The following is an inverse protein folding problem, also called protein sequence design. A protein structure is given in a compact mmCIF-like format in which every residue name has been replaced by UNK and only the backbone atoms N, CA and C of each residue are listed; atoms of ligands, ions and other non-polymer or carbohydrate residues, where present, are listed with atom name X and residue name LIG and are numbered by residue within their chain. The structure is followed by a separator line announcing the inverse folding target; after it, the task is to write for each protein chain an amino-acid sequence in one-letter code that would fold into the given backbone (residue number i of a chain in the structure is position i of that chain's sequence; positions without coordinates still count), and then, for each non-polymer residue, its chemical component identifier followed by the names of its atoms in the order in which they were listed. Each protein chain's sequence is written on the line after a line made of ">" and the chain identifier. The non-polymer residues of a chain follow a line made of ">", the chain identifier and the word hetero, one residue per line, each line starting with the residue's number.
data_IF_264110454449
#
_entry.id   IF_264110454449
#
_cell.length_a   1.000
_cell.length_b   1.000
_cell.length_c   1.000
_cell.angle_alpha   90.00
_cell.angle_beta   90.00
_cell.angle_gamma   90.00
#
_symmetry.space_group_name_H-M   'P 1'
#
loop_
_entity.id
_entity.type
_entity.pdbx_description
1 polymer ?
#
# COMPACT_ATOMS: atom_id res chain seq x y z
N UNK A 1 -4.70 67.16 -29.22
CA UNK A 1 -4.91 66.64 -29.59
C UNK A 1 -4.19 64.49 -30.30
N UNK A 2 -2.66 64.56 -30.43
CA UNK A 2 -2.30 63.40 -30.99
C UNK A 2 -1.82 62.71 -29.72
N UNK A 3 -1.68 63.30 -28.39
CA UNK A 3 -1.49 62.47 -27.40
C UNK A 3 -2.86 61.74 -27.00
N UNK A 4 -4.14 62.15 -26.93
CA UNK A 4 -5.20 61.46 -26.50
C UNK A 4 -6.01 60.74 -27.64
N UNK A 5 -5.43 60.93 -28.53
CA UNK A 5 -5.72 59.55 -29.91
C UNK A 5 -4.82 58.43 -29.87
N UNK A 6 -2.98 58.44 -29.36
CA UNK A 6 -2.48 57.21 -28.94
C UNK A 6 -3.09 56.81 -27.66
N UNK A 7 -3.68 57.74 -26.69
CA UNK A 7 -4.05 56.66 -25.39
C UNK A 7 -5.20 55.62 -25.75
N UNK A 8 -6.10 56.48 -26.52
CA UNK A 8 -7.57 55.57 -27.21
C UNK A 8 -7.61 54.33 -28.07
N UNK A 9 -5.91 54.40 -28.84
CA UNK A 9 -5.57 53.47 -29.34
C UNK A 9 -5.09 52.44 -28.51
N UNK A 10 -4.61 52.91 -27.79
CA UNK A 10 -3.68 51.48 -27.08
C UNK A 10 -5.00 50.66 -25.96
N UNK A 11 -6.07 51.91 -25.66
CA UNK A 11 -7.32 50.77 -24.41
C UNK A 11 -8.05 50.20 -25.83
N UNK A 12 -8.20 50.72 -27.06
CA UNK A 12 -8.65 49.70 -27.98
C UNK A 12 -7.83 48.86 -28.29
N UNK A 13 -6.43 48.76 -28.38
CA UNK A 13 -5.94 47.58 -28.82
C UNK A 13 -5.97 46.63 -27.35
N UNK A 14 -6.01 46.73 -25.95
CA UNK A 14 -6.09 46.26 -24.93
C UNK A 14 -7.20 45.28 -24.95
N UNK A 15 -8.48 46.31 -25.19
CA UNK A 15 -9.91 45.58 -24.82
C UNK A 15 -10.14 44.43 -26.16
N UNK A 16 -9.27 44.56 -27.31
CA UNK A 16 -9.44 43.98 -28.51
C UNK A 16 -8.66 42.27 -28.27
N UNK A 17 -6.99 42.44 -27.31
CA UNK A 17 -6.74 41.57 -26.95
C UNK A 17 -7.08 40.53 -25.95
N UNK A 18 -8.21 41.43 -24.88
CA UNK A 18 -9.16 40.26 -23.82
C UNK A 18 -9.82 39.94 -24.56
N UNK A 19 -10.46 40.12 -25.65
CA UNK A 19 -11.22 39.16 -26.45
C UNK A 19 -11.07 38.02 -26.79
N UNK A 20 -9.98 37.71 -26.89
CA UNK A 20 -8.94 36.66 -27.65
C UNK A 20 -8.93 35.83 -26.39
N UNK A 21 -9.06 35.86 -25.61
CA UNK A 21 -8.86 34.79 -24.24
C UNK A 21 -9.65 34.05 -23.75
N UNK A 22 -11.03 33.86 -24.45
CA UNK A 22 -12.05 33.35 -23.96
C UNK A 22 -11.92 31.47 -24.77
N UNK A 23 -10.52 30.80 -24.22
CA UNK A 23 -10.75 29.79 -24.76
C UNK A 23 -11.89 28.82 -23.83
N UNK A 24 -12.90 28.08 -25.15
CA UNK A 24 -13.41 27.40 -24.76
C UNK A 24 -13.36 26.20 -24.03
N UNK A 25 -12.94 25.97 -23.05
CA UNK A 25 -12.66 24.45 -22.15
C UNK A 25 -14.32 23.80 -23.21
N UNK A 26 -14.15 23.00 -23.83
CA UNK A 26 -15.02 21.97 -24.12
C UNK A 26 -14.56 21.18 -23.26
N UNK A 27 -15.48 20.36 -22.14
CA UNK A 27 -15.71 19.06 -21.59
C UNK A 27 -14.99 18.77 -22.36
N UNK A 28 -14.25 17.47 -22.73
CA UNK A 28 -13.74 16.60 -23.47
C UNK A 28 -14.36 15.40 -22.79
N UNK A 29 -15.55 15.61 -23.50
CA UNK A 29 -16.73 13.56 -23.68
C UNK A 29 -15.79 12.58 -24.55
N UNK A 30 -14.81 12.22 -23.56
CA UNK A 30 -14.04 10.92 -23.90
C UNK A 30 -15.26 9.56 -24.25
N UNK A 31 -15.38 9.79 -25.79
CA UNK A 31 -15.79 8.75 -26.55
C UNK A 31 -15.17 7.38 -26.17
N UNK A 32 -15.54 6.84 -25.21
CA UNK A 32 -14.80 5.48 -25.22
C UNK A 32 -16.27 4.68 -25.83
N UNK A 33 -15.68 3.64 -26.44
CA UNK A 33 -16.92 2.77 -26.78
C UNK A 33 -17.69 1.92 -26.33
N UNK A 34 -18.62 1.64 -26.32
CA UNK A 34 -19.74 0.93 -25.48
C UNK A 34 -19.36 -0.28 -25.26
N UNK A 35 -18.59 -1.11 -26.14
CA UNK A 35 -17.94 -2.41 -26.15
C UNK A 35 -16.87 -2.45 -24.24
N UNK A 36 -16.27 -1.33 -24.56
CA UNK A 36 -15.14 -1.05 -23.19
C UNK A 36 -15.58 -0.89 -21.97
N UNK A 37 -16.52 -0.92 -21.85
CA UNK A 37 -17.76 -0.86 -20.50
C UNK A 37 -18.21 -2.32 -20.32
N UNK A 38 -17.99 -2.91 -19.03
CA UNK A 38 -18.39 -4.10 -18.16
C UNK A 38 -17.30 -5.43 -19.17
N UNK A 39 -16.04 -4.95 -19.54
CA UNK A 39 -14.40 -5.84 -19.10
C UNK A 39 -14.56 -6.76 -18.18
N UNK A 40 -13.88 -8.19 -18.24
CA UNK A 40 -14.27 -9.04 -17.30
C UNK A 40 -12.09 -8.28 -16.44
N UNK A 41 -12.22 -8.13 -15.54
CA UNK A 41 -10.86 -8.04 -14.89
C UNK A 41 -10.18 -8.85 -14.03
N UNK A 42 -9.16 -9.48 -14.29
CA UNK A 42 -8.86 -10.21 -13.23
C UNK A 42 -7.75 -10.17 -12.60
N UNK A 43 -7.17 -10.99 -11.36
CA UNK A 43 -6.32 -10.31 -10.81
C UNK A 43 -6.07 -11.68 -9.72
N UNK A 44 -4.42 -11.78 -10.16
CA UNK A 44 -4.02 -13.05 -9.10
C UNK A 44 -2.95 -13.81 -9.64
N UNK A 45 -2.51 -15.22 -9.59
CA UNK A 45 -1.20 -15.46 -10.12
C UNK A 45 -1.28 -17.18 -9.72
N UNK A 46 -0.85 -18.03 -10.28
CA UNK A 46 -0.86 -19.46 -9.37
C UNK A 46 0.29 -19.75 -9.15
N UNK A 47 0.23 -20.36 -7.86
CA UNK A 47 1.91 -20.26 -6.99
C UNK A 47 1.57 -21.92 -6.83
N UNK A 48 2.80 -22.38 -6.46
CA UNK A 48 2.62 -23.96 -5.79
C UNK A 48 2.70 -23.65 -4.48
N UNK A 49 1.75 -25.04 -3.87
CA UNK A 49 2.06 -25.60 -2.61
C UNK A 49 1.20 -24.39 -1.73
N UNK A 50 0.30 -23.50 -2.20
CA UNK A 50 -0.38 -21.99 -1.72
C UNK A 50 -1.62 -21.76 -1.84
N UNK A 51 -2.25 -21.27 -0.63
CA UNK A 51 -3.22 -20.39 -1.12
C UNK A 51 -3.13 -19.31 -2.36
N UNK A 52 -3.73 -19.39 -3.34
CA UNK A 52 -4.16 -18.46 -4.13
C UNK A 52 -5.65 -17.49 -4.09
N UNK A 53 -5.71 -16.18 -4.24
CA UNK A 53 -6.53 -15.64 -4.78
C UNK A 53 -6.45 -14.99 -5.36
N UNK A 54 -7.53 -15.36 -6.38
CA UNK A 54 -8.26 -14.29 -7.60
C UNK A 54 -9.15 -13.51 -7.75
N UNK A 55 -9.24 -11.77 -7.63
CA UNK A 55 -10.22 -11.07 -8.02
C UNK A 55 -10.70 -11.04 -9.30
N UNK A 56 -11.91 -10.89 -9.42
CA UNK A 56 -12.61 -10.74 -10.72
C UNK A 56 -13.52 -9.41 -9.83
N UNK A 57 -13.18 -8.38 -11.01
CA UNK A 57 -14.08 -7.33 -10.97
C UNK A 57 -14.66 -7.18 -12.55
N UNK A 58 -15.53 -6.12 -12.61
CA UNK A 58 -16.08 -5.76 -14.44
C UNK A 58 -15.26 -4.11 -14.15
N UNK A 59 -14.78 -3.88 -15.32
CA UNK A 59 -14.60 -2.23 -15.76
C UNK A 59 -15.83 -1.35 -16.01
N UNK A 60 -15.52 -0.37 -15.11
CA UNK A 60 -16.77 1.17 -15.15
C UNK A 60 -16.33 2.04 -15.86
N UNK A 61 -17.06 3.18 -16.05
CA UNK A 61 -17.24 4.16 -17.16
C UNK A 61 -16.06 5.18 -15.90
N UNK A 62 -15.55 5.91 -16.39
CA UNK A 62 -14.21 6.61 -15.84
C UNK A 62 -15.40 7.93 -15.15
N UNK A 63 -16.76 8.24 -15.62
CA UNK A 63 -17.64 8.78 -14.40
C UNK A 63 -18.29 8.17 -13.49
N UNK A 64 -18.17 7.26 -12.93
CA UNK A 64 -18.90 6.58 -12.21
C UNK A 64 -18.11 6.73 -10.61
N UNK A 65 -19.25 7.30 -9.78
CA UNK A 65 -18.25 7.02 -8.60
C UNK A 65 -18.68 6.02 -7.33
N UNK A 66 -18.86 5.12 -8.14
CA UNK A 66 -19.38 3.44 -7.63
C UNK A 66 -18.13 3.01 -6.99
N UNK A 67 -18.04 2.07 -6.07
CA UNK A 67 -17.28 0.76 -5.93
C UNK A 67 -17.19 -0.15 -7.18
N UNK A 68 -15.57 -0.31 -7.05
CA UNK A 68 -15.42 -1.33 -7.94
C UNK A 68 -16.24 -2.68 -8.37
N UNK A 69 -16.98 -2.92 -9.27
CA UNK A 69 -18.21 -4.30 -9.65
C UNK A 69 -17.94 -5.58 -9.27
N UNK A 70 -17.23 -5.95 -8.25
CA UNK A 70 -17.32 -7.44 -8.20
C UNK A 70 -18.01 -8.24 -8.75
N UNK A 71 -17.39 -9.20 -9.18
CA UNK A 71 -17.88 -10.35 -9.85
C UNK A 71 -18.05 -11.66 -9.01
N UNK A 72 -19.59 -12.09 -8.72
CA UNK A 72 -20.30 -13.25 -7.65
C UNK A 72 -20.31 -14.33 -8.47
N UNK A 73 -20.56 -15.23 -7.75
CA UNK A 73 -20.91 -16.22 -7.92
C UNK A 73 -19.94 -17.14 -9.13
N UNK A 74 -19.07 -16.51 -9.93
CA UNK A 74 -18.43 -17.42 -11.06
C UNK A 74 -17.60 -18.79 -10.15
N UNK A 75 -17.54 -19.79 -11.31
CA UNK A 75 -17.42 -20.96 -10.98
C UNK A 75 -15.81 -20.59 -11.64
N UNK A 76 -14.28 -20.77 -10.33
CA UNK A 76 -13.09 -20.70 -10.52
C UNK A 76 -12.01 -21.99 -10.40
N UNK A 77 -11.42 -21.99 -11.33
CA UNK A 77 -10.53 -23.44 -10.76
C UNK A 77 -9.00 -23.16 -11.60
N UNK A 78 -7.98 -23.82 -10.76
CA UNK A 78 -7.20 -23.65 -11.84
C UNK A 78 -7.15 -25.04 -12.70
N UNK A 79 -6.85 -25.61 -13.45
CA UNK A 79 -6.43 -27.07 -14.25
C UNK A 79 -4.88 -27.00 -14.77
N UNK A 80 -4.84 -28.59 -15.26
CA UNK A 80 -3.10 -28.81 -15.13
C UNK A 80 -3.66 -29.69 -16.70
N UNK A 81 -2.82 -29.50 -17.66
CA UNK A 81 -2.59 -30.52 -19.11
C UNK A 81 -2.96 -32.30 -18.25
N UNK A 82 -2.13 -32.55 -17.32
CA UNK A 82 -2.44 -33.32 -17.21
C UNK A 82 -3.45 -33.89 -16.64
N UNK A 83 -4.76 -33.32 -16.64
CA UNK A 83 -5.97 -33.07 -16.18
C UNK A 83 -6.11 -32.96 -14.64
N UNK A 84 -4.94 -32.91 -13.55
CA UNK A 84 -5.70 -32.21 -12.00
C UNK A 84 -6.31 -30.85 -12.20
N UNK A 85 -7.22 -30.48 -11.30
CA UNK A 85 -8.08 -29.62 -11.09
C UNK A 85 -8.01 -29.20 -9.63
N UNK A 86 -7.94 -27.93 -9.36
CA UNK A 86 -8.07 -27.33 -8.07
C UNK A 86 -8.99 -26.23 -7.99
N UNK A 87 -10.27 -26.38 -7.00
CA UNK A 87 -11.12 -25.60 -7.30
C UNK A 87 -11.48 -24.63 -6.27
N UNK A 88 -11.65 -23.33 -6.48
CA UNK A 88 -11.48 -22.13 -6.13
C UNK A 88 -12.87 -21.53 -5.38
N UNK A 89 -12.70 -21.25 -3.99
CA UNK A 89 -14.07 -21.27 -2.96
C UNK A 89 -14.07 -19.50 -3.31
N UNK A 90 -15.97 -19.16 -3.75
CA UNK A 90 -16.00 -17.67 -3.96
C UNK A 90 -16.28 -16.77 -2.67
N UNK A 91 -15.81 -15.58 -2.61
CA UNK A 91 -16.56 -14.90 -1.08
C UNK A 91 -15.97 -13.20 -1.79
N UNK A 92 -17.49 -12.39 -1.64
CA UNK A 92 -17.14 -11.36 -2.21
C UNK A 92 -16.19 -11.31 -3.10
N UNK A 93 -16.23 -11.77 -4.63
CA UNK A 93 -15.68 -11.47 -6.21
C UNK A 93 -14.21 -11.74 -5.62
N UNK A 94 -13.89 -12.58 -4.34
CA UNK A 94 -12.48 -13.30 -4.51
C UNK A 94 -12.61 -14.39 -4.27
N UNK A 95 -11.98 -15.46 -5.05
CA UNK A 95 -11.97 -16.76 -5.23
C UNK A 95 -10.12 -17.40 -4.78
N UNK A 96 -10.66 -18.01 -4.15
CA UNK A 96 -9.64 -18.51 -2.96
C UNK A 96 -9.80 -20.36 -3.29
N UNK A 97 -8.30 -19.91 -3.91
CA UNK A 97 -7.92 -21.67 -4.16
C UNK A 97 -7.20 -22.57 -3.27
N UNK A 98 -6.88 -23.75 -2.85
CA UNK A 98 -5.41 -24.34 -2.23
C UNK A 98 -4.93 -25.16 -3.56
N UNK A 99 -3.97 -24.96 -4.06
CA UNK A 99 -3.38 -25.31 -5.23
C UNK A 99 -2.20 -26.23 -4.46
N UNK A 100 -2.22 -27.30 -4.74
CA UNK A 100 -1.33 -28.31 -4.29
C UNK A 100 0.06 -28.09 -4.77
N UNK A 101 1.22 -29.44 -4.63
CA UNK A 101 2.57 -29.28 -5.43
C UNK A 101 2.45 -29.29 -7.34
N UNK A 102 2.43 -28.02 -7.65
CA UNK A 102 2.83 -28.37 -9.26
C UNK A 102 4.16 -28.99 -9.52
N UNK A 103 3.30 -29.74 -10.35
CA UNK A 103 4.83 -29.98 -11.28
C UNK A 103 5.22 -28.99 -12.31
N UNK A 104 6.89 -29.44 -12.75
CA UNK A 104 7.45 -28.21 -13.14
C UNK A 104 7.29 -28.49 -15.10
N UNK A 105 6.85 -30.16 -15.52
CA UNK A 105 6.62 -30.75 -16.59
C UNK A 105 5.24 -29.94 -16.92
N UNK A 106 4.39 -29.64 -16.15
CA UNK A 106 2.64 -30.16 -16.51
C UNK A 106 2.58 -28.27 -16.85
N UNK A 107 1.81 -27.73 -17.50
CA UNK A 107 1.32 -27.01 -17.96
C UNK A 107 0.00 -26.37 -16.95
N UNK A 108 -0.01 -25.22 -16.24
CA UNK A 108 -1.36 -24.69 -15.64
C UNK A 108 -1.90 -23.89 -16.54
N UNK A 109 -3.40 -23.61 -15.77
CA UNK A 109 -4.24 -22.03 -16.74
C UNK A 109 -4.88 -22.00 -15.45
N UNK A 110 -5.78 -20.66 -15.56
CA UNK A 110 -7.14 -20.21 -14.98
C UNK A 110 -8.34 -20.81 -15.71
N UNK A 111 -9.40 -20.98 -15.48
CA UNK A 111 -10.54 -21.45 -15.71
C UNK A 111 -11.73 -20.52 -14.85
N UNK A 112 -12.66 -20.03 -16.02
CA UNK A 112 -13.58 -19.25 -15.37
C UNK A 112 -14.84 -19.51 -15.69
N UNK A 113 -16.23 -19.57 -15.34
CA UNK A 113 -17.39 -19.58 -15.73
C UNK A 113 -17.87 -18.37 -15.14
N UNK A 114 -18.50 -17.51 -15.78
CA UNK A 114 -18.97 -16.43 -15.32
C UNK A 114 -20.41 -15.88 -16.24
N UNK A 115 -21.52 -15.74 -15.61
CA UNK A 115 -22.52 -15.00 -16.83
C UNK A 115 -22.69 -15.89 -17.71
N UNK A 116 -22.79 -17.31 -18.06
CA UNK A 116 -22.59 -17.79 -19.18
C UNK A 116 -21.50 -18.27 -20.10
N UNK A 117 -20.73 -17.10 -20.10
CA UNK A 117 -19.44 -17.03 -20.65
C UNK A 117 -17.95 -17.85 -19.93
N UNK A 118 -17.36 -18.69 -20.65
CA UNK A 118 -15.85 -19.05 -20.63
C UNK A 118 -14.83 -18.74 -20.58
N UNK A 119 -13.91 -18.38 -19.85
CA UNK A 119 -12.77 -17.86 -19.82
C UNK A 119 -11.50 -18.66 -19.38
N UNK A 120 -10.45 -18.89 -20.41
CA UNK A 120 -9.23 -19.22 -19.71
C UNK A 120 -8.12 -18.55 -20.01
N UNK A 121 -7.11 -18.60 -19.04
CA UNK A 121 -6.12 -18.11 -19.36
C UNK A 121 -5.18 -19.26 -20.18
N UNK A 122 -3.93 -18.58 -21.11
CA UNK A 122 -2.47 -19.29 -21.34
C UNK A 122 -2.19 -20.42 -20.78
N UNK A 123 -2.26 -21.53 -21.05
CA UNK A 123 -1.32 -22.38 -20.05
C UNK A 123 -0.08 -21.89 -20.14
N UNK A 124 0.65 -22.41 -18.66
CA UNK A 124 2.15 -22.02 -18.75
C UNK A 124 3.01 -23.05 -17.53
N UNK A 125 4.01 -23.24 -17.76
CA UNK A 125 4.76 -24.07 -16.65
C UNK A 125 5.23 -23.16 -15.77
N UNK A 126 5.61 -23.92 -14.05
CA UNK A 126 5.43 -23.52 -13.58
C UNK A 126 6.99 -22.72 -13.23
N UNK A 127 7.47 -21.54 -12.98
CA UNK A 127 8.50 -21.03 -13.06
C UNK A 127 9.31 -21.11 -11.23
N UNK A 128 10.59 -21.32 -11.49
CA UNK A 128 11.28 -21.53 -10.39
C UNK A 128 11.62 -20.19 -10.24
N UNK A 129 11.74 -19.64 -8.75
CA UNK A 129 11.86 -18.54 -8.24
C UNK A 129 13.05 -18.61 -7.75
N UNK A 130 14.45 -17.75 -7.48
CA UNK A 130 15.20 -18.02 -7.14
C UNK A 130 14.95 -16.85 -5.02
N UNK A 131 15.96 -17.66 -4.38
CA UNK A 131 15.82 -16.37 -2.96
C UNK A 131 16.29 -15.47 -3.10
N UNK A 132 15.26 -13.87 -2.23
CA UNK A 132 15.89 -12.80 -2.14
C UNK A 132 16.84 -13.01 -1.05
N UNK A 133 18.15 -12.57 -1.17
CA UNK A 133 19.31 -12.56 -0.62
C UNK A 133 19.33 -11.78 0.31
N UNK A 134 18.99 -10.35 -0.01
CA UNK A 134 19.14 -8.81 0.76
C UNK A 134 18.04 -7.96 0.33
N UNK A 135 17.66 -7.16 1.54
CA UNK A 135 16.60 -6.49 1.55
C UNK A 135 17.11 -4.96 2.26
N UNK A 136 17.36 -3.89 1.80
CA UNK A 136 18.11 -3.11 2.71
C UNK A 136 17.39 -1.67 2.75
N UNK A 137 17.43 -1.02 3.63
CA UNK A 137 16.79 0.43 3.65
C UNK A 137 18.05 1.39 3.31
N UNK A 138 17.63 2.51 2.33
CA UNK A 138 18.71 3.47 2.24
C UNK A 138 18.18 4.94 2.51
N UNK A 139 18.64 5.77 3.17
CA UNK A 139 18.56 6.96 3.63
C UNK A 139 18.56 7.71 2.28
N UNK A 140 18.18 8.52 1.66
CA UNK A 140 17.87 9.61 0.64
C UNK A 140 17.71 11.29 1.39
N UNK A 141 18.87 11.54 2.26
CA UNK A 141 18.77 12.97 3.00
C UNK A 141 18.17 14.07 2.07
N UNK A 142 18.51 14.04 0.74
CA UNK A 142 18.04 15.17 0.13
C UNK A 142 16.52 15.09 -0.13
N UNK A 143 15.92 13.96 -0.48
CA UNK A 143 14.66 13.59 -0.81
C UNK A 143 13.80 13.41 0.44
N UNK A 144 14.43 13.19 1.69
CA UNK A 144 13.63 13.26 2.79
C UNK A 144 13.47 11.78 2.53
N UNK A 145 13.28 10.98 2.21
CA UNK A 145 12.40 9.31 2.10
C UNK A 145 13.57 8.54 2.51
N UNK A 146 13.34 7.16 2.61
CA UNK A 146 14.04 6.12 2.76
C UNK A 146 13.78 4.98 1.62
N UNK A 147 14.91 4.69 0.69
CA UNK A 147 14.63 4.07 -0.90
C UNK A 147 15.04 2.63 0.02
N UNK A 148 13.42 1.66 -0.30
CA UNK A 148 14.01 -0.05 -0.25
C UNK A 148 14.57 -0.59 -1.35
N UNK A 149 15.32 -1.42 -1.33
CA UNK A 149 16.36 -1.82 -2.28
C UNK A 149 16.32 -3.67 -2.23
N UNK A 150 16.23 -4.07 -3.41
CA UNK A 150 15.97 -5.46 -3.29
C UNK A 150 17.14 -5.94 -4.23
N UNK A 151 18.07 -7.68 -3.71
CA UNK A 151 18.85 -8.29 -4.40
C UNK A 151 18.38 -9.69 -4.28
N UNK A 152 18.02 -10.27 -5.89
CA UNK A 152 17.89 -11.62 -5.87
C UNK A 152 19.13 -12.80 -5.70
N UNK A 153 18.86 -13.79 -5.21
CA UNK A 153 19.94 -14.46 -5.73
C UNK A 153 20.54 -14.85 -7.22
N UNK A 154 21.61 -15.23 -7.46
CA UNK A 154 21.68 -14.65 -8.98
C UNK A 154 21.26 -16.60 -8.98
N UNK A 155 20.77 -16.00 -10.62
CA UNK A 155 19.78 -16.63 -11.68
C UNK A 155 20.18 -18.46 -11.88
N UNK A 156 19.28 -19.39 -12.08
CA UNK A 156 19.66 -20.64 -12.34
C UNK A 156 20.22 -20.65 -13.67
N UNK A 157 19.71 -19.77 -14.82
CA UNK A 157 19.94 -19.83 -15.92
C UNK A 157 20.75 -18.47 -16.36
N UNK A 158 22.07 -18.22 -16.00
CA UNK A 158 22.78 -16.71 -15.94
C UNK A 158 22.42 -16.32 -17.18
N UNK A 159 22.55 -17.17 -18.43
CA UNK A 159 22.88 -16.74 -19.81
C UNK A 159 21.65 -16.45 -20.21
N UNK A 160 20.45 -15.96 -19.78
CA UNK A 160 18.93 -15.67 -19.76
C UNK A 160 17.94 -14.69 -19.09
N UNK A 161 17.87 -13.64 -19.81
CA UNK A 161 17.18 -12.63 -18.62
C UNK A 161 15.80 -13.15 -18.17
N UNK A 162 16.01 -12.56 -16.80
CA UNK A 162 15.14 -12.87 -15.32
C UNK A 162 14.29 -12.06 -15.25
N UNK A 163 12.83 -12.43 -14.96
CA UNK A 163 12.11 -11.24 -14.79
C UNK A 163 11.37 -11.62 -12.83
N UNK A 164 11.12 -10.77 -12.01
CA UNK A 164 10.77 -11.19 -11.21
C UNK A 164 9.96 -9.83 -10.84
N UNK A 165 8.86 -10.08 -9.68
CA UNK A 165 7.97 -9.34 -9.66
C UNK A 165 7.63 -9.39 -7.29
N UNK A 166 7.82 -8.45 -7.04
CA UNK A 166 7.34 -8.46 -5.68
C UNK A 166 6.31 -7.42 -4.77
N UNK A 167 6.22 -8.19 -4.05
CA UNK A 167 5.03 -7.40 -3.01
C UNK A 167 5.55 -7.23 -1.61
N UNK A 168 5.26 -6.64 -1.25
CA UNK A 168 5.50 -6.47 0.72
C UNK A 168 4.49 -5.98 1.25
N UNK A 169 4.24 -7.14 2.43
CA UNK A 169 3.45 -6.60 3.56
C UNK A 169 4.26 -6.06 4.85
N UNK A 170 3.47 -4.64 5.22
CA UNK A 170 4.15 -3.56 5.85
C UNK A 170 3.73 -4.04 7.50
N UNK A 171 4.27 -3.90 8.36
CA UNK A 171 4.02 -3.75 9.61
C UNK A 171 5.29 -2.35 10.30
N UNK A 172 4.61 -1.65 10.89
CA UNK A 172 5.24 -0.78 11.50
C UNK A 172 4.74 -0.27 13.19
N UNK A 173 5.43 0.34 13.88
CA UNK A 173 5.20 0.70 15.66
C UNK A 173 4.69 1.88 15.78
N UNK A 174 3.69 1.94 16.25
CA UNK A 174 3.03 3.17 16.56
C UNK A 174 2.95 3.65 17.80
N UNK A 175 3.49 4.53 18.72
CA UNK A 175 2.87 4.91 19.97
C UNK A 175 1.57 6.26 20.11
N UNK A 176 1.01 6.22 21.12
CA UNK A 176 0.82 7.44 21.45
C UNK A 176 1.08 8.92 21.92
N UNK A 177 0.19 9.59 21.82
CA UNK A 177 1.07 11.28 21.65
C UNK A 177 1.81 11.23 22.90
N UNK A 178 0.87 10.66 24.75
CA UNK A 178 1.41 11.14 25.67
C UNK A 178 1.04 9.75 26.30
N UNK A 179 1.98 9.79 27.48
CA UNK A 179 1.77 8.33 28.39
C UNK A 179 1.11 9.09 29.70
N UNK A 180 0.70 8.37 30.31
CA UNK A 180 0.41 8.02 31.51
C UNK A 180 0.56 7.04 33.13
N UNK A 181 1.32 7.27 33.64
CA UNK A 181 1.09 6.14 34.97
C UNK A 181 0.15 6.49 35.93
N UNK A 182 -0.58 7.32 36.40
CA UNK A 182 -1.22 7.58 37.20
C UNK A 182 -2.58 8.06 37.04
N UNK A 183 -3.57 8.29 38.29
CA UNK A 183 -4.48 8.92 37.31
C UNK A 183 -5.40 9.96 38.68
N UNK A 184 -6.42 10.90 38.58
CA UNK A 184 -7.01 11.38 40.14
C UNK A 184 -8.31 10.37 40.00
N UNK A 185 -8.23 10.26 41.84
CA UNK A 185 -9.57 9.65 42.20
C UNK A 185 -10.23 10.33 43.23
N UNK A 186 -11.44 10.42 42.13
CA UNK A 186 -12.42 11.71 43.16
C UNK A 186 -12.64 11.42 44.15
N UNK A 187 -13.06 9.98 44.57
CA UNK A 187 -13.45 9.86 45.77
C UNK A 187 -12.99 10.02 46.93
N UNK A 188 -11.52 9.80 47.33
CA UNK A 188 -10.54 9.79 47.66
C UNK A 188 -9.75 11.50 47.66
N UNK A 189 -10.22 12.24 46.13
CA UNK A 189 -9.40 13.44 46.30
C UNK A 189 -7.66 13.44 46.06
N UNK A 190 -7.53 12.20 45.50
CA UNK A 190 -5.83 12.13 45.70
C UNK A 190 -5.42 11.54 44.16
N UNK A 191 -4.19 11.63 43.56
CA UNK A 191 -3.26 11.34 42.50
C UNK A 191 -3.04 9.67 43.45
N UNK A 192 -3.39 8.64 42.41
CA UNK A 192 -3.14 7.32 42.28
C UNK A 192 -2.10 6.76 41.38
N UNK A 193 -1.32 6.15 42.04
CA UNK A 193 -0.58 5.32 40.44
C UNK A 193 -1.10 3.74 40.01
N UNK A 194 -1.14 4.01 38.74
CA UNK A 194 -1.12 2.94 38.27
C UNK A 194 -0.76 2.52 36.71
N UNK A 195 0.34 1.17 36.97
CA UNK A 195 1.12 1.02 35.53
C UNK A 195 0.18 0.24 34.54
N UNK A 196 0.40 1.32 33.24
CA UNK A 196 -0.25 0.48 32.18
C UNK A 196 -1.81 0.73 32.23
N UNK A 197 -2.12 2.19 32.50
CA UNK A 197 -3.39 2.75 32.74
C UNK A 197 -3.94 2.51 31.19
N UNK A 198 -3.04 2.85 29.95
CA UNK A 198 -3.68 3.02 28.90
C UNK A 198 -2.00 2.29 27.79
N UNK A 199 -2.75 1.42 26.31
CA UNK A 199 -1.70 0.92 25.81
C UNK A 199 -1.39 1.81 24.96
N UNK A 200 0.53 2.31 25.30
CA UNK A 200 1.06 3.40 24.43
C UNK A 200 1.79 2.66 23.23
N UNK A 201 2.28 1.57 23.02
CA UNK A 201 2.73 1.32 21.76
C UNK A 201 1.95 -0.31 21.20
N UNK A 202 1.70 0.19 19.91
CA UNK A 202 0.78 -0.84 19.21
C UNK A 202 1.68 -1.35 17.73
N UNK A 203 1.30 -1.98 16.99
CA UNK A 203 1.49 -1.78 15.40
C UNK A 203 0.33 -1.78 14.71
N UNK A 204 0.50 -1.43 13.14
CA UNK A 204 -0.38 -1.21 12.05
C UNK A 204 0.43 -2.38 11.01
N UNK A 205 -0.33 -3.21 10.09
CA UNK A 205 -0.24 -3.39 8.86
C UNK A 205 -0.85 -2.70 7.90
N UNK A 206 0.02 -2.81 6.57
CA UNK A 206 -0.47 -2.53 5.16
C UNK A 206 0.08 -3.36 4.22
N UNK A 207 -0.58 -3.85 2.97
CA UNK A 207 0.23 -4.60 1.95
C UNK A 207 0.69 -2.96 1.00
N UNK A 208 1.88 -3.04 0.38
CA UNK A 208 2.55 -1.90 -0.35
C UNK A 208 1.30 -1.88 -1.51
N UNK A 209 0.87 -0.87 -2.11
CA UNK A 209 -0.56 -1.18 -2.81
C UNK A 209 -0.11 -0.95 -4.55
N UNK A 210 1.50 -1.18 -4.94
CA UNK A 210 2.09 -1.81 -5.61
C UNK A 210 3.05 -2.91 -5.95
N UNK A 211 2.58 -3.85 -6.96
CA UNK A 211 3.12 -4.70 -7.31
C UNK A 211 4.68 -4.00 -8.08
N UNK A 212 5.85 -4.30 -7.35
CA UNK A 212 7.08 -3.96 -8.29
C UNK A 212 7.78 -5.43 -8.88
N UNK A 213 7.82 -4.55 -10.50
CA UNK A 213 8.34 -5.53 -11.26
C UNK A 213 10.35 -5.35 -11.91
N UNK A 214 11.02 -6.18 -12.33
CA UNK A 214 12.28 -5.84 -12.59
C UNK A 214 12.37 -6.88 -13.74
N UNK A 215 13.57 -6.42 -14.24
CA UNK A 215 14.88 -7.62 -14.99
C UNK A 215 15.96 -7.30 -15.21
N UNK A 216 16.43 -8.56 -15.00
CA UNK A 216 17.96 -8.51 -14.75
C UNK A 216 18.81 -8.39 -16.34
N UNK A 217 17.87 -8.20 -17.39
CA UNK A 217 18.16 -7.71 -18.71
C UNK A 217 18.94 -5.76 -18.49
N UNK A 218 18.09 -5.51 -17.67
CA UNK A 218 18.42 -3.85 -17.12
C UNK A 218 19.92 -3.89 -16.61
N UNK A 219 20.71 -4.79 -16.40
CA UNK A 219 22.18 -4.88 -15.80
C UNK A 219 22.89 -5.47 -16.75
N UNK A 220 24.11 -5.10 -17.23
CA UNK A 220 25.73 -5.55 -17.75
C UNK A 220 25.62 -6.99 -17.61
N UNK A 221 25.75 -7.37 -16.36
CA UNK A 221 25.81 -8.63 -16.17
C UNK A 221 24.56 -9.75 -15.55
N UNK A 222 23.19 -9.19 -16.25
CA UNK A 222 21.97 -10.00 -15.60
C UNK A 222 21.76 -10.37 -14.83
N UNK A 223 22.16 -9.53 -13.82
CA UNK A 223 22.02 -9.47 -12.67
C UNK A 223 20.89 -8.32 -11.65
N UNK A 224 20.50 -8.72 -11.07
CA UNK A 224 19.74 -7.58 -10.04
C UNK A 224 20.73 -7.81 -8.97
N UNK A 225 20.92 -6.05 -8.81
CA UNK A 225 21.56 -5.72 -7.50
C UNK A 225 21.11 -4.56 -7.52
N UNK A 226 20.38 -4.36 -5.46
CA UNK A 226 19.86 -2.87 -5.65
C UNK A 226 19.11 -2.47 -6.00
N UNK A 227 17.97 -3.93 -6.53
CA UNK A 227 16.52 -2.59 -7.53
C UNK A 227 16.26 -1.89 -6.17
N UNK A 228 15.63 -0.76 -6.67
CA UNK A 228 14.43 -0.03 -5.84
C UNK A 228 13.19 -0.51 -5.53
N UNK A 229 12.36 -1.05 -4.94
CA UNK A 229 11.16 -1.62 -4.98
C UNK A 229 9.97 -0.26 -4.89
N UNK A 230 10.34 0.21 -3.36
CA UNK A 230 9.43 1.52 -3.07
C UNK A 230 10.21 2.51 -2.27
N UNK A 231 9.93 3.83 -1.95
CA UNK A 231 10.04 4.37 -0.62
C UNK A 231 9.14 4.39 0.76
N UNK A 232 9.67 4.97 1.19
CA UNK A 232 9.01 5.52 2.60
C UNK A 232 9.60 6.83 2.96
N UNK A 233 8.38 8.17 2.59
CA UNK A 233 8.90 9.50 3.03
C UNK A 233 8.78 9.52 4.54
N UNK A 234 10.47 10.24 5.30
CA UNK A 234 10.83 10.23 6.42
C UNK A 234 9.71 11.31 7.24
N UNK A 235 9.05 11.66 6.69
CA UNK A 235 7.57 12.43 7.21
C UNK A 235 6.44 11.22 7.67
N UNK A 236 6.61 10.33 7.14
CA UNK A 236 5.14 9.47 7.80
C UNK A 236 5.37 8.77 8.63
N UNK A 237 4.56 8.24 9.48
CA UNK A 237 4.35 7.20 10.66
C UNK A 237 5.00 5.79 10.78
N UNK A 238 4.77 5.32 9.47
CA UNK A 238 5.80 3.90 9.32
C UNK A 238 6.43 4.03 9.67
N UNK A 239 7.52 5.26 9.83
CA UNK A 239 9.29 4.87 9.65
C UNK A 239 9.64 5.73 10.74
N UNK A 240 8.63 6.24 11.80
CA UNK A 240 8.90 6.84 12.88
C UNK A 240 9.86 6.10 14.26
N UNK A 241 9.54 4.82 14.18
CA UNK A 241 10.17 4.21 14.73
C UNK A 241 10.78 2.45 14.58
N UNK A 242 10.36 1.52 14.77
CA UNK A 242 10.79 0.13 13.93
C UNK A 242 9.61 0.00 12.72
N UNK A 243 9.95 -0.12 11.85
CA UNK A 243 9.24 -1.18 10.71
C UNK A 243 9.69 -2.00 10.42
N UNK A 244 8.58 -3.14 9.95
CA UNK A 244 9.09 -4.29 8.79
C UNK A 244 8.82 -4.33 7.70
N UNK A 245 9.13 -5.25 6.66
CA UNK A 245 8.73 -5.25 5.40
C UNK A 245 8.67 -7.03 5.35
N UNK A 246 8.01 -7.65 5.28
CA UNK A 246 7.56 -9.03 4.27
C UNK A 246 7.73 -8.99 3.55
N UNK A 247 9.05 -9.31 2.48
CA UNK A 247 9.10 -8.96 0.51
C UNK A 247 8.83 -10.23 0.47
N UNK A 248 7.87 -10.85 -0.55
CA UNK A 248 7.25 -12.04 -1.56
C UNK A 248 7.64 -11.53 -2.51
N UNK A 249 8.63 -12.17 -2.81
CA UNK A 249 9.41 -12.69 -4.47
C UNK A 249 9.06 -13.73 -5.61
N UNK A 250 8.43 -13.89 -6.81
CA UNK A 250 7.74 -14.26 -7.65
C UNK A 250 8.77 -14.30 -9.24
N UNK A 251 9.48 -15.32 -9.34
CA UNK A 251 10.09 -15.49 -11.10
C UNK A 251 8.67 -15.49 -11.93
N UNK A 252 8.58 -14.20 -12.78
CA UNK A 252 7.44 -14.13 -13.59
C UNK A 252 8.44 -14.43 -15.09
N UNK A 253 6.97 -14.71 -15.92
CA UNK A 253 7.89 -14.88 -17.76
C UNK A 253 7.71 -13.35 -18.30
N UNK A 254 8.61 -13.03 -19.56
CA UNK A 254 8.77 -12.09 -19.95
C UNK A 254 7.59 -11.26 -20.11
N UNK A 255 6.33 -12.00 -20.84
CA UNK A 255 4.80 -11.95 -21.10
C UNK A 255 4.07 -11.21 -19.98
N UNK A 256 4.43 -11.37 -18.75
CA UNK A 256 4.18 -11.48 -17.65
C UNK A 256 4.88 -9.72 -16.99
N UNK A 257 6.21 -9.93 -17.66
CA UNK A 257 6.63 -8.22 -16.82
C UNK A 257 6.50 -7.34 -17.75
N UNK A 258 6.09 -7.46 -19.21
CA UNK A 258 5.69 -6.48 -20.03
C UNK A 258 4.17 -6.09 -19.75
N UNK A 259 3.37 -6.65 -19.61
CA UNK A 259 1.95 -6.86 -18.78
C UNK A 259 2.18 -5.43 -17.70
N UNK A 260 2.83 -6.04 -16.72
CA UNK A 260 3.15 -5.10 -15.18
C UNK A 260 3.22 -3.77 -15.58
N UNK A 261 4.40 -3.65 -16.85
CA UNK A 261 5.11 -2.38 -17.04
C UNK A 261 4.09 -1.72 -17.31
N UNK A 262 3.05 -1.99 -19.10
CA UNK A 262 2.26 -1.38 -18.84
C UNK A 262 1.21 -0.55 -18.30
N UNK A 263 0.91 -1.65 -17.13
CA UNK A 263 -0.41 -1.05 -16.56
C UNK A 263 -0.13 -0.24 -15.34
N UNK A 264 1.70 0.02 -15.04
CA UNK A 264 1.77 0.60 -14.16
C UNK A 264 2.16 2.13 -14.70
N UNK A 265 2.56 2.39 -16.14
CA UNK A 265 2.43 3.17 -17.22
C UNK A 265 1.20 3.87 -17.02
N UNK A 266 -0.05 2.78 -17.78
CA UNK A 266 -1.44 2.99 -17.32
C UNK A 266 -1.35 3.89 -16.09
N UNK A 267 -1.28 3.49 -14.99
CA UNK A 267 -1.86 3.38 -13.80
C UNK A 267 -0.87 5.38 -13.10
N UNK A 268 0.15 5.55 -13.99
CA UNK A 268 0.81 6.42 -13.70
C UNK A 268 0.52 8.12 -14.59
N UNK A 269 0.08 7.62 -15.43
CA UNK A 269 -0.65 8.61 -16.50
C UNK A 269 -1.86 8.95 -16.56
N UNK A 270 -2.92 8.53 -15.25
CA UNK A 270 -4.15 8.71 -15.60
C UNK A 270 -4.47 10.68 -15.70
N UNK A 271 -4.98 10.65 -16.98
CA UNK A 271 -4.82 11.99 -17.25
C UNK A 271 -4.10 12.51 -18.28
N UNK A 272 -2.90 12.14 -18.66
CA UNK A 272 -2.09 12.39 -19.88
C UNK A 272 -3.15 12.39 -21.07
N UNK A 273 -2.59 12.93 -22.15
CA UNK A 273 -2.93 12.63 -23.56
C UNK A 273 -2.69 11.40 -24.52
N UNK A 274 -1.68 10.67 -23.48
CA UNK A 274 -1.46 9.19 -24.14
C UNK A 274 -1.57 8.36 -23.37
N UNK A 275 -2.53 8.51 -22.08
CA UNK A 275 -2.53 7.04 -21.32
C UNK A 275 -2.75 5.69 -22.54
N UNK A 276 -2.38 4.61 -22.55
CA UNK A 276 -3.03 3.43 -22.90
C UNK A 276 -4.22 3.05 -22.55
N UNK A 277 -5.29 2.92 -23.62
CA UNK A 277 -6.21 2.39 -23.55
C UNK A 277 -6.14 0.73 -21.91
N UNK A 278 -7.49 0.79 -21.39
CA UNK A 278 -7.56 -0.72 -20.17
C UNK A 278 -7.43 -1.27 -21.65
N UNK A 279 -8.24 -1.66 -22.84
CA UNK A 279 -8.25 -2.26 -23.58
C UNK A 279 -7.26 -3.13 -24.39
N UNK A 280 -5.73 -1.96 -24.43
CA UNK A 280 -5.09 -2.06 -24.80
C UNK A 280 -3.59 -2.88 -24.10
N UNK A 281 -3.76 -3.21 -22.87
CA UNK A 281 -3.10 -4.03 -22.21
C UNK A 281 -2.61 -5.18 -22.87
N UNK A 282 -1.86 -5.54 -23.12
CA UNK A 282 -1.74 -7.24 -23.52
C UNK A 282 -2.04 -8.61 -22.21
N UNK A 283 -2.66 -9.15 -22.60
CA UNK A 283 -3.57 -10.12 -21.55
C UNK A 283 -3.26 -11.69 -22.24
N UNK A 284 -3.30 -12.07 -21.20
CA UNK A 284 -2.82 -14.12 -22.01
C UNK A 284 -4.21 -14.49 -21.37
N UNK A 285 -5.58 -14.01 -20.83
CA UNK A 285 -6.73 -14.10 -20.62
C UNK A 285 -7.47 -14.41 -21.88
N UNK A 286 -8.47 -15.42 -22.37
CA UNK A 286 -9.42 -15.06 -23.26
C UNK A 286 -10.54 -15.46 -23.31
N UNK A 287 -11.61 -15.23 -23.63
CA UNK A 287 -13.40 -15.48 -23.23
C UNK A 287 -12.97 -16.48 -24.75
N UNK A 288 -13.80 -17.66 -24.17
CA UNK A 288 -14.33 -18.80 -25.14
C UNK A 288 -15.02 -18.77 -25.92
N UNK A 289 -15.85 -17.72 -25.39
CA UNK A 289 -17.63 -18.15 -26.07
C UNK A 289 -17.96 -17.34 -26.36
N UNK A 290 -17.22 -15.95 -26.20
CA UNK A 290 -17.11 -14.42 -27.55
C UNK A 290 -16.07 -14.16 -27.33
N UNK A 291 -16.01 -13.17 -28.21
CA UNK A 291 -14.74 -11.86 -28.94
C UNK A 291 -14.59 -11.07 -28.15
N UNK A 292 -15.02 -10.91 -26.58
CA UNK A 292 -15.09 -9.70 -25.29
C UNK A 292 -13.75 -10.05 -25.13
N UNK A 293 -13.27 -8.77 -24.78
CA UNK A 293 -11.75 -8.63 -24.20
C UNK A 293 -12.16 -8.86 -22.53
N UNK A 294 -11.00 -9.22 -22.38
CA UNK A 294 -10.29 -9.71 -20.91
C UNK A 294 -9.44 -8.76 -20.64
N UNK A 295 -9.21 -8.24 -19.32
CA UNK A 295 -7.81 -7.25 -18.44
C UNK A 295 -7.79 -8.35 -17.78
N UNK A 296 -6.13 -8.53 -17.44
CA UNK A 296 -5.34 -9.37 -16.83
C UNK A 296 -4.75 -10.43 -17.31
N UNK A 297 -3.57 -10.57 -16.43
CA UNK A 297 -2.79 -11.55 -17.01
C UNK A 297 -2.20 -12.91 -15.27
N UNK A 298 -2.46 -13.86 -15.98
CA UNK A 298 -2.12 -15.23 -15.03
C UNK A 298 -0.71 -15.98 -15.11
N UNK A 299 -0.08 -15.48 -14.51
CA UNK A 299 1.47 -16.02 -14.32
C UNK A 299 0.96 -17.31 -13.41
N UNK A 300 2.13 -18.09 -13.69
CA UNK A 300 2.50 -19.51 -13.02
C UNK A 300 4.05 -19.45 -12.34
N UNK A 301 4.21 -20.04 -10.94
CA UNK A 301 5.13 -20.19 -10.47
C UNK A 301 5.06 -21.38 -9.44
N UNK A 302 6.69 -22.10 -9.27
CA UNK A 302 6.74 -23.39 -8.72
C UNK A 302 7.20 -22.51 -7.26
N UNK A 303 7.44 -22.02 -6.90
CA UNK A 303 7.82 -21.37 -5.49
C UNK A 303 7.67 -19.78 -5.57
N UNK A 304 8.06 -19.70 -3.96
CA UNK A 304 7.89 -18.20 -3.69
C UNK A 304 8.89 -17.70 -2.96
N UNK A 305 9.68 -17.12 -2.84
CA UNK A 305 10.03 -16.53 -1.87
C UNK A 305 10.11 -15.12 -0.87
N UNK A 306 10.46 -15.36 0.54
CA UNK A 306 9.79 -14.79 1.60
C UNK A 306 11.37 -14.26 2.35
N UNK A 307 11.11 -12.80 2.30
CA UNK A 307 12.30 -11.92 2.77
C UNK A 307 11.91 -10.83 3.89
N UNK A 308 11.79 -11.25 5.17
CA UNK A 308 11.53 -10.56 6.28
C UNK A 308 12.45 -9.45 6.38
N UNK A 309 12.51 -7.85 6.20
CA UNK A 309 13.50 -7.28 6.64
C UNK A 309 12.82 -6.25 7.83
N UNK A 310 14.20 -5.24 8.70
CA UNK A 310 13.46 -4.47 9.52
C UNK A 310 14.27 -3.21 9.29
N UNK A 311 13.71 -1.86 9.55
CA UNK A 311 14.34 -0.43 9.55
C UNK A 311 14.06 0.09 10.70
N UNK A 312 15.02 0.48 11.22
CA UNK A 312 15.20 1.22 12.60
C UNK A 312 15.25 2.60 12.46
N UNK A 313 13.93 3.50 13.00
CA UNK A 313 14.60 5.16 12.75
C UNK A 313 15.73 5.50 12.99
N UNK A 314 16.11 5.11 14.77
CA UNK A 314 17.91 5.85 14.61
C UNK A 314 18.52 5.57 14.18
N UNK A 315 18.55 3.90 13.38
CA UNK A 315 20.15 3.91 12.42
C UNK A 315 19.79 4.38 11.15
N UNK A 316 18.27 4.49 10.63
CA UNK A 316 18.54 5.77 9.99
C UNK A 316 18.92 7.47 10.00
N UNK A 317 18.92 7.88 11.34
CA UNK A 317 18.91 9.00 11.16
C UNK A 317 17.60 10.23 11.28
N UNK A 318 16.10 9.22 11.19
CA UNK A 318 14.87 9.77 11.18
C UNK A 318 14.87 10.63 12.54
N UNK A 319 14.09 11.95 12.10
CA UNK A 319 13.63 12.52 13.34
C UNK A 319 11.99 12.61 12.86
N UNK A 320 11.66 12.18 14.37
CA UNK A 320 10.14 11.88 14.56
C UNK A 320 10.16 13.60 14.73
N UNK A 321 9.00 14.11 13.87
CA UNK A 321 8.22 15.28 14.06
C UNK A 321 7.94 15.67 15.64
N UNK A 322 8.58 16.67 16.11
CA UNK A 322 8.00 17.07 17.41
C UNK A 322 6.53 17.67 16.89
N UNK A 323 5.91 17.40 17.85
CA UNK A 323 4.69 17.86 17.70
C UNK A 323 4.31 18.89 19.44
N UNK A 324 3.79 20.02 18.86
CA UNK A 324 3.12 21.37 20.33
C UNK A 324 2.63 20.30 21.61
N UNK A 325 3.15 20.44 22.35
CA UNK A 325 2.50 19.89 23.63
C UNK A 325 0.71 20.36 23.39
N UNK A 326 -0.13 19.39 23.26
CA UNK A 326 -1.33 19.98 23.06
C UNK A 326 -2.47 19.03 24.45
N UNK A 327 -1.34 18.87 25.70
CA UNK A 327 -2.20 19.01 26.82
C UNK A 327 -2.62 19.80 27.11
N UNK A 328 -3.43 19.63 28.69
CA UNK A 328 -4.16 20.90 29.39
C UNK A 328 -3.08 21.22 30.60
N UNK A 329 -2.33 21.88 30.60
CA UNK A 329 -2.09 22.22 31.70
C UNK A 329 -2.74 23.28 32.79
N UNK A 330 -2.44 23.11 33.76
CA UNK A 330 -3.37 23.63 35.16
C UNK A 330 -2.34 24.09 35.97
N UNK A 331 -1.80 25.93 36.02
CA UNK A 331 -1.25 26.08 36.84
C UNK A 331 -1.89 26.35 38.08
N UNK A 332 -1.72 26.07 39.70
CA UNK A 332 -2.36 26.74 40.89
C UNK A 332 -3.49 26.21 40.78
N UNK A 333 -3.87 24.61 40.36
CA UNK A 333 -4.85 24.36 40.72
C UNK A 333 -5.10 23.52 42.07
N UNK A 334 -6.14 23.25 42.07
CA UNK A 334 -7.18 22.62 43.48
C UNK A 334 -7.64 21.29 43.18
N UNK A 335 -7.76 20.44 44.17
CA UNK A 335 -8.25 19.04 44.04
C UNK A 335 -9.80 19.34 43.54
N UNK A 336 -10.31 20.11 43.45
CA UNK A 336 -11.74 20.19 43.02
C UNK A 336 -10.97 20.50 41.60
N UNK A 337 -10.26 21.38 40.89
CA UNK A 337 -10.19 21.54 40.01
C UNK A 337 -9.71 20.26 39.03
N UNK A 338 -8.92 19.60 39.57
CA UNK A 338 -8.60 18.22 39.54
C UNK A 338 -9.86 17.12 39.30
N UNK A 339 -11.01 17.46 39.98
CA UNK A 339 -11.97 16.34 39.93
C UNK A 339 -12.84 16.63 38.73
N UNK A 340 -12.64 18.11 38.15
CA UNK A 340 -13.70 18.53 36.84
C UNK A 340 -12.81 18.74 36.04
N UNK A 341 -11.46 18.36 35.93
CA UNK A 341 -11.24 17.93 34.57
C UNK A 341 -11.64 16.02 34.28
N UNK A 342 -11.12 15.52 35.26
CA UNK A 342 -12.03 14.07 35.48
C UNK A 342 -13.55 14.20 34.92
N UNK A 343 -14.33 14.69 35.37
CA UNK A 343 -15.88 15.32 34.74
C UNK A 343 -15.83 15.51 33.17
N UNK A 344 -14.84 16.34 32.17
CA UNK A 344 -14.48 16.43 31.69
C UNK A 344 -13.78 15.24 30.82
N UNK A 345 -13.79 14.00 31.11
CA UNK A 345 -13.26 12.87 30.63
C UNK A 345 -11.83 13.26 30.37
N UNK A 346 -10.97 13.74 30.99
CA UNK A 346 -9.45 13.66 31.12
C UNK A 346 -9.07 12.98 32.07
N UNK A 347 -7.87 12.84 31.26
CA UNK A 347 -6.80 11.87 32.34
C UNK A 347 -5.67 12.60 32.97
N UNK A 348 -4.69 12.14 34.17
CA UNK A 348 -3.81 13.45 34.77
C UNK A 348 -2.41 12.46 34.14
N UNK A 349 -2.10 13.23 33.44
CA UNK A 349 -0.52 13.10 32.79
C UNK A 349 0.56 13.17 33.61
N UNK A 350 0.72 14.21 34.65
CA UNK A 350 1.66 15.08 35.03
C UNK A 350 1.22 15.65 36.39
N UNK A 351 1.99 14.98 37.62
CA UNK A 351 1.83 15.84 39.01
C UNK A 351 2.94 16.93 39.33
N UNK A 352 3.13 18.39 39.51
CA UNK A 352 4.30 18.77 39.75
C UNK A 352 3.48 19.45 41.52
N UNK A 353 3.71 18.91 42.88
CA UNK A 353 3.39 19.43 44.08
C UNK A 353 4.76 20.13 44.30
N UNK A 354 4.61 21.40 44.32
CA UNK A 354 5.58 22.42 45.04
C UNK A 354 4.80 23.30 46.25
N UNK A 355 3.47 22.83 46.14
CA UNK A 355 2.34 23.47 47.68
C UNK A 355 3.38 23.57 48.67
N UNK A 356 4.64 22.89 49.25
CA UNK A 356 5.48 23.13 50.20
C UNK A 356 6.42 23.93 50.04
N UNK A 357 7.24 24.33 48.77
CA UNK A 357 8.02 25.22 48.65
C UNK A 357 7.60 26.57 48.10
N UNK A 358 6.75 25.97 47.15
CA UNK A 358 6.03 27.53 46.18
C UNK A 358 4.73 28.06 46.47
N UNK A 359 3.69 26.86 47.09
CA UNK A 359 2.46 27.22 47.26
C UNK A 359 1.64 27.05 46.28
N UNK A 360 2.43 26.10 45.47
CA UNK A 360 1.53 25.36 43.75
C UNK A 360 1.48 24.42 43.24
N UNK A 361 0.25 24.13 43.11
CA UNK A 361 0.01 22.39 42.38
C UNK A 361 -0.14 23.12 40.50
N UNK A 362 0.76 21.88 40.32
CA UNK A 362 0.70 22.18 38.12
C UNK A 362 0.49 20.90 37.93
N UNK A 363 -0.52 20.80 36.76
CA UNK A 363 -0.83 19.36 36.65
C UNK A 363 -1.33 19.43 34.76
N UNK A 364 -0.65 18.80 34.31
CA UNK A 364 -0.94 18.10 32.83
C UNK A 364 -2.34 17.24 32.64
N UNK A 365 -2.78 17.58 32.04
CA UNK A 365 -4.36 16.70 31.50
C UNK A 365 -4.70 16.36 30.11
N UNK A 366 -4.71 15.02 29.64
CA UNK A 366 -4.93 14.85 27.99
C UNK A 366 -6.41 13.67 27.67
N UNK A 367 -6.99 13.57 26.86
CA UNK A 367 -8.07 12.35 26.46
C UNK A 367 -7.16 11.15 26.16
N UNK A 368 -8.43 10.64 26.63
CA UNK A 368 -8.12 9.06 25.84
C UNK A 368 -7.46 8.86 25.25
N UNK A 369 -7.99 9.12 23.96
CA UNK A 369 -7.33 9.16 22.27
C UNK A 369 -6.23 9.52 22.48
N UNK A 370 -5.59 10.66 23.03
CA UNK A 370 -4.02 10.77 22.87
C UNK A 370 -2.90 9.76 23.79
N UNK A 371 -3.53 9.07 24.52
CA UNK A 371 -3.13 8.50 25.41
C UNK A 371 -3.11 6.93 24.91
N UNK A 372 -3.99 6.52 24.55
CA UNK A 372 -3.85 4.99 23.56
C UNK A 372 -3.72 4.71 22.62
N UNK A 373 -3.15 4.46 22.13
CA UNK A 373 -2.27 3.63 20.76
C UNK A 373 -3.36 3.32 20.02
N UNK A 374 -4.82 2.51 20.54
CA UNK A 374 -5.56 1.84 19.69
C UNK A 374 -6.76 3.27 18.98
N UNK A 375 -6.35 4.78 19.34
CA UNK A 375 -7.33 5.08 18.88
C UNK A 375 -6.66 5.40 17.44
N UNK A 376 -5.44 5.55 17.26
CA UNK A 376 -4.56 5.25 15.73
C UNK A 376 -4.83 4.40 14.94
N UNK A 377 -5.94 3.44 15.22
CA UNK A 377 -6.00 2.26 15.09
C UNK A 377 -4.66 0.75 14.49
N UNK A 378 -4.30 1.61 15.63
CA UNK A 378 -3.21 0.19 16.14
C UNK A 378 -3.89 -0.99 17.09
N UNK A 379 -3.26 -2.12 16.64
CA UNK A 379 -2.93 -3.04 17.42
C UNK A 379 -2.64 -3.01 18.42
N UNK A 380 -2.67 -3.87 19.72
CA UNK A 380 -1.59 -4.03 20.78
C UNK A 380 -1.34 -5.41 20.96
N UNK A 381 -1.20 -6.09 20.28
CA UNK A 381 -0.53 -7.81 20.69
C UNK A 381 0.65 -7.52 19.56
N UNK A 382 1.92 -7.52 20.08
CA UNK A 382 3.15 -7.16 19.41
C UNK A 382 3.23 -8.76 18.54
N UNK A 383 3.88 -8.84 17.40
CA UNK A 383 4.30 -9.54 16.22
C UNK A 383 5.20 -10.80 16.37
N UNK A 384 4.69 -12.21 16.52
CA UNK A 384 5.56 -12.71 16.71
C UNK A 384 6.93 -12.80 16.40
N UNK A 385 7.50 -11.80 15.19
CA UNK A 385 8.21 -11.94 14.42
C UNK A 385 8.90 -10.37 14.86
N UNK A 386 8.19 -9.81 15.94
CA UNK A 386 8.82 -8.37 15.91
C UNK A 386 9.93 -8.53 16.88
N UNK A 387 10.45 -9.00 17.69
CA UNK A 387 11.32 -9.88 18.57
C UNK A 387 12.57 -10.56 17.45
N UNK A 388 12.53 -10.47 16.35
CA UNK A 388 13.87 -11.49 15.89
C UNK A 388 14.62 -9.99 15.80
N UNK A 389 16.14 -10.11 16.03
CA UNK A 389 17.41 -9.76 15.88
C UNK A 389 17.89 -9.88 14.51
N UNK A 390 17.68 -8.76 13.05
CA UNK A 390 18.01 -8.60 12.15
C UNK A 390 17.01 -9.29 11.15
N UNK A 391 17.23 -9.63 9.83
CA UNK A 391 16.82 -10.16 8.92
C UNK A 391 16.76 -11.38 8.74
N UNK A 392 15.11 -12.28 7.82
CA UNK A 392 15.21 -13.20 8.17
C UNK A 392 14.91 -13.78 6.67
N UNK A 393 15.30 -15.05 5.76
CA UNK A 393 14.72 -15.22 4.51
C UNK A 393 14.24 -16.75 4.86
N UNK A 394 12.75 -16.83 4.46
CA UNK A 394 12.13 -18.51 4.54
C UNK A 394 12.24 -19.01 2.80
#
# INVERSE_FOLDING_TARGET
>A
MMKQMRSLYIVLCLMVGMSTLSGCIEEFEADIPADDSDLLVVEGAICSSRINTFVLSRTQALNSSDELQKVMGAHVSVRGSDGSEYLAQGVYGQYVCQVGVLSPDVEYYLHIESDGEVYESEPQRPMPTEKVVEVTGVRDSLKNRVDVLVTPADPYEPDRANYYSWTCDETWEVHSDYTTNMYFDKETMKRVYQANLFPHIGWKDATAPTIMVGASSSYKDQHIRRLKMYDIDCSNERIYYRYSGLVHQRAISKAEYEYEMARRQAGSEMGGLFTPQPSALPTNIHCLTSDKHVIGFVGCSLNTSEYRFFLDAKELSIQIPQREDSRLWLDNCTEDDCALQVDKGMFLCEWEDNRISFGSLKTAWAFDWQLDVRSKGAYTEEPDFWSLEGNVSY
#
